data_IF_547059106931
#
_entry.id   IF_547059106931
#
_cell.length_a   1.000
_cell.length_b   1.000
_cell.length_c   1.000
_cell.angle_alpha   90.00
_cell.angle_beta   90.00
_cell.angle_gamma   90.00
#
_symmetry.space_group_name_H-M   'P 1'
#
loop_
_entity.id
_entity.type
_entity.pdbx_description
1 polymer ?
#
# COMPACT_ATOMS: atom_id res chain seq x y z
N UNK A 1 8.17 -8.84 1.17
CA UNK A 1 7.63 -10.08 0.41
C UNK A 1 6.86 -9.93 -0.57
N UNK A 2 5.69 -9.44 -0.79
CA UNK A 2 5.05 -9.29 -1.72
C UNK A 2 5.78 -9.33 -2.80
N UNK A 3 6.50 -8.87 -3.39
CA UNK A 3 7.55 -8.66 -4.42
C UNK A 3 7.81 -9.43 -4.77
N UNK A 4 8.70 -10.64 -3.62
CA UNK A 4 9.33 -11.44 -3.92
C UNK A 4 8.90 -12.58 -4.56
N UNK A 5 7.24 -12.46 -3.73
CA UNK A 5 6.46 -13.81 -3.41
C UNK A 5 5.68 -13.72 -5.19
N UNK A 6 5.56 -12.10 -5.91
CA UNK A 6 5.34 -12.15 -6.93
C UNK A 6 6.45 -12.47 -8.33
N UNK A 7 7.57 -12.46 -7.75
CA UNK A 7 8.72 -12.73 -8.78
C UNK A 7 8.89 -11.60 -9.48
N UNK A 8 9.30 -10.58 -8.57
CA UNK A 8 9.33 -8.87 -8.86
C UNK A 8 10.98 -8.93 -7.92
N UNK A 9 11.20 -7.83 -8.42
CA UNK A 9 12.47 -7.19 -7.79
C UNK A 9 12.00 -6.50 -6.60
N UNK A 10 12.39 -6.70 -5.69
CA UNK A 10 12.48 -6.05 -4.23
C UNK A 10 13.47 -4.80 -3.71
N UNK A 11 13.14 -3.51 -3.31
CA UNK A 11 14.28 -2.69 -3.18
C UNK A 11 13.88 -1.93 -1.92
N UNK A 12 12.94 -2.05 -1.28
CA UNK A 12 12.47 -1.62 -0.13
C UNK A 12 12.47 -2.97 0.93
N UNK A 13 12.87 -2.43 2.06
CA UNK A 13 12.53 -3.73 3.50
C UNK A 13 12.03 -3.11 4.41
N UNK A 14 10.52 -3.10 4.56
CA UNK A 14 9.69 -2.33 5.74
C UNK A 14 9.69 -3.42 7.08
N UNK A 15 9.98 -3.05 7.97
CA UNK A 15 9.93 -4.03 9.22
C UNK A 15 8.66 -3.51 10.18
N UNK A 16 8.21 -4.61 10.48
CA UNK A 16 7.18 -4.58 11.42
C UNK A 16 7.41 -4.59 13.14
N UNK A 17 7.16 -3.70 14.11
CA UNK A 17 7.36 -4.49 15.56
C UNK A 17 6.43 -4.20 16.23
N UNK A 18 6.37 -5.60 17.56
CA UNK A 18 5.65 -5.12 18.26
C UNK A 18 6.31 -4.57 19.83
N UNK A 19 6.72 -3.23 19.27
CA UNK A 19 7.05 -2.46 19.85
C UNK A 19 6.64 -0.96 20.29
N UNK A 20 6.33 -0.04 21.48
CA UNK A 20 5.79 1.41 21.05
C UNK A 20 6.92 2.48 20.46
N UNK A 21 7.15 3.13 19.58
CA UNK A 21 7.92 4.58 19.02
C UNK A 21 9.06 4.95 20.10
N UNK A 22 8.48 5.28 21.41
CA UNK A 22 9.60 5.67 22.02
C UNK A 22 10.75 4.70 22.44
N UNK A 23 10.07 3.09 22.68
CA UNK A 23 10.78 2.44 22.88
C UNK A 23 11.73 2.10 21.76
N UNK A 24 11.66 2.00 20.80
CA UNK A 24 11.96 1.48 19.07
C UNK A 24 13.21 2.73 19.61
N UNK A 25 12.98 4.11 19.67
CA UNK A 25 13.74 5.50 19.67
C UNK A 25 15.34 4.49 20.26
N UNK A 26 14.63 4.60 22.11
CA UNK A 26 15.78 4.58 22.83
C UNK A 26 16.55 3.05 22.68
N UNK A 27 16.03 2.30 21.37
CA UNK A 27 16.91 1.06 21.48
C UNK A 27 17.79 1.44 20.52
N UNK A 28 17.81 2.27 19.43
CA UNK A 28 18.13 2.59 18.33
C UNK A 28 19.38 4.03 18.56
N UNK A 29 18.98 4.79 19.69
CA UNK A 29 19.64 5.53 20.37
C UNK A 29 20.95 4.95 20.93
N UNK A 30 20.51 4.24 21.88
CA UNK A 30 21.66 3.43 22.50
C UNK A 30 22.21 2.40 22.07
N UNK A 31 22.04 2.24 20.53
CA UNK A 31 23.05 1.23 19.57
C UNK A 31 23.76 2.10 18.84
N UNK A 32 23.74 3.75 18.48
CA UNK A 32 24.15 4.57 18.19
C UNK A 32 23.71 4.34 16.40
N UNK A 33 22.86 3.99 16.30
CA UNK A 33 22.23 4.10 15.02
C UNK A 33 21.31 5.19 14.49
N UNK A 34 21.59 6.06 13.71
CA UNK A 34 21.12 6.98 13.12
C UNK A 34 19.85 6.72 12.59
N UNK A 35 18.40 7.89 13.29
CA UNK A 35 17.21 7.58 12.67
C UNK A 35 16.78 8.86 12.77
N UNK A 36 15.45 8.84 11.82
CA UNK A 36 14.17 10.23 11.75
C UNK A 36 13.55 9.51 12.07
N UNK A 37 12.64 10.28 13.03
CA UNK A 37 11.48 10.63 13.71
C UNK A 37 10.64 11.22 12.99
N UNK A 38 9.87 11.82 12.13
CA UNK A 38 8.91 12.31 11.59
C UNK A 38 7.63 12.03 11.21
N UNK A 39 7.76 10.52 11.52
CA UNK A 39 6.65 9.74 11.16
C UNK A 39 5.96 8.77 12.39
N UNK A 40 6.91 9.51 13.70
CA UNK A 40 6.20 8.44 15.02
C UNK A 40 5.00 8.73 15.33
N UNK A 41 4.41 10.17 15.00
CA UNK A 41 2.79 10.29 15.41
C UNK A 41 2.01 8.45 14.69
N UNK A 42 2.82 8.16 13.81
CA UNK A 42 2.12 7.09 13.06
C UNK A 42 2.98 5.88 13.08
N UNK A 43 3.84 5.78 14.08
CA UNK A 43 4.05 4.27 14.51
C UNK A 43 5.72 4.47 13.74
N UNK A 44 6.25 5.18 12.66
CA UNK A 44 6.86 4.98 11.97
C UNK A 44 8.33 5.63 12.15
N UNK A 45 9.58 5.02 11.95
CA UNK A 45 10.43 5.67 12.12
C UNK A 45 11.30 4.87 10.85
N UNK A 46 12.05 6.00 10.08
CA UNK A 46 13.26 5.81 9.25
C UNK A 46 14.77 5.62 10.00
N UNK A 47 15.39 4.85 9.49
CA UNK A 47 16.65 4.13 10.01
C UNK A 47 17.33 4.12 8.63
N UNK A 48 18.89 4.83 8.84
CA UNK A 48 19.99 4.16 8.06
C UNK A 48 20.88 3.15 8.14
N UNK A 49 21.58 2.69 7.44
CA UNK A 49 22.72 1.56 8.30
C UNK A 49 23.48 1.29 6.48
N UNK A 50 25.00 1.65 6.56
CA UNK A 50 25.45 1.33 4.98
C UNK A 50 24.97 1.88 4.11
N UNK A 51 24.18 3.15 4.26
CA UNK A 51 23.72 4.06 3.45
C UNK A 51 22.78 3.77 2.61
N UNK A 52 22.24 2.26 3.49
CA UNK A 52 20.53 1.96 3.23
C UNK A 52 19.85 2.52 4.08
N UNK A 53 18.66 3.00 3.49
CA UNK A 53 17.44 3.10 4.68
C UNK A 53 16.26 2.04 4.54
N UNK A 54 15.77 2.15 5.74
CA UNK A 54 14.78 0.83 6.52
C UNK A 54 13.64 1.55 7.19
N UNK A 55 12.81 1.15 6.94
CA UNK A 55 11.51 1.59 7.33
C UNK A 55 10.62 0.65 8.62
N UNK A 56 10.89 1.24 9.94
CA UNK A 56 10.35 0.32 10.96
C UNK A 56 9.32 1.11 11.90
N UNK A 57 7.86 0.13 11.56
CA UNK A 57 6.58 0.56 11.76
C UNK A 57 6.05 -0.13 13.07
N UNK A 58 5.93 0.84 14.00
CA UNK A 58 5.09 -0.28 15.73
C UNK A 58 3.89 -0.90 14.83
N UNK A 59 3.70 -2.17 15.49
CA UNK A 59 2.24 -2.39 14.79
C UNK A 59 0.93 -1.71 15.73
N UNK A 60 -0.13 -1.03 14.62
CA UNK A 60 -1.25 -0.37 15.13
C UNK A 60 -2.27 -0.65 14.55
N UNK A 61 -3.36 -0.15 15.04
CA UNK A 61 -5.01 0.03 14.52
C UNK A 61 -5.04 1.54 13.93
N UNK A 62 -5.85 1.31 13.20
CA UNK A 62 -5.66 2.91 12.48
C UNK A 62 -7.45 2.81 12.87
N UNK A 63 -7.78 4.12 13.20
CA UNK A 63 -9.25 4.72 13.88
C UNK A 63 -9.91 6.03 13.25
N UNK A 64 -10.98 6.19 13.08
CA UNK A 64 -11.04 7.44 12.46
C UNK A 64 -10.93 8.18 11.57
N UNK A 65 -10.38 6.97 10.38
CA UNK A 65 -10.04 7.42 9.36
C UNK A 65 -10.61 8.33 8.03
N UNK A 66 -10.36 9.82 7.98
CA UNK A 66 -10.88 10.73 6.92
C UNK A 66 -9.61 10.89 5.59
N UNK A 67 -9.72 9.79 4.81
CA UNK A 67 -8.77 9.87 3.82
C UNK A 67 -7.22 9.51 4.00
N UNK A 68 -6.69 10.05 4.08
CA UNK A 68 -4.86 9.98 4.61
C UNK A 68 -4.75 10.20 5.68
N UNK A 69 -5.65 11.13 6.78
CA UNK A 69 -5.41 11.45 7.93
C UNK A 69 -5.99 9.95 8.85
N UNK A 70 -5.62 9.69 9.79
CA UNK A 70 -5.63 8.62 10.66
C UNK A 70 -5.40 8.86 12.10
N UNK A 71 -6.71 8.91 12.62
CA UNK A 71 -5.58 8.42 14.35
C UNK A 71 -5.40 6.94 14.41
N UNK A 72 -3.97 6.63 15.21
CA UNK A 72 -3.74 5.55 15.36
C UNK A 72 -3.62 5.07 16.81
N UNK A 73 -4.01 3.58 17.24
CA UNK A 73 -3.60 3.61 18.21
C UNK A 73 -2.67 1.97 18.37
N UNK A 74 -2.08 1.95 19.10
CA UNK A 74 -0.24 1.20 19.24
C UNK A 74 -1.03 0.05 19.62
N UNK A 75 -0.48 -1.23 19.01
CA UNK A 75 -1.13 -2.80 19.61
C UNK A 75 0.04 -3.71 19.37
N UNK A 76 -0.26 -4.53 19.91
CA UNK A 76 0.30 -5.96 20.29
C UNK A 76 -0.37 -7.01 19.30
N UNK A 77 -1.16 -6.93 18.61
CA UNK A 77 -1.93 -7.69 17.87
C UNK A 77 -1.69 -7.71 16.08
N UNK A 78 -1.25 -8.38 15.73
CA UNK A 78 -0.57 -8.75 14.44
C UNK A 78 -1.95 -8.95 13.08
N UNK A 79 -3.07 -9.26 13.67
CA UNK A 79 -3.82 -9.59 13.12
C UNK A 79 -4.48 -7.95 12.78
N UNK A 80 -4.71 -7.15 14.04
CA UNK A 80 -5.33 -6.10 13.85
C UNK A 80 -4.06 -5.19 12.83
N UNK A 81 -3.29 -5.15 13.14
CA UNK A 81 -2.77 -4.10 11.61
C UNK A 81 -2.38 -4.81 10.67
N UNK A 82 -2.47 -6.26 10.40
CA UNK A 82 -2.58 -6.79 9.50
C UNK A 82 -4.01 -6.31 8.43
N UNK A 83 -5.48 -6.13 9.34
CA UNK A 83 -6.73 -5.71 8.90
C UNK A 83 -6.76 -4.37 8.74
N UNK A 84 -6.03 -3.33 8.68
CA UNK A 84 -6.02 -1.99 8.77
C UNK A 84 -5.51 -1.65 7.09
N UNK A 85 -4.15 -2.61 7.22
CA UNK A 85 -3.60 -2.77 5.22
C UNK A 85 -5.15 -2.96 3.93
N UNK A 86 -4.56 -2.56 3.29
CA UNK A 86 -5.81 -1.95 1.81
C UNK A 86 -6.01 -3.42 0.90
N UNK A 87 -4.75 -4.10 1.17
CA UNK A 87 -4.74 -5.53 0.13
C UNK A 87 -4.09 -6.91 1.33
N UNK A 88 -4.80 -7.62 0.56
CA UNK A 88 -4.22 -8.68 1.20
C UNK A 88 -2.98 -9.40 0.74
N UNK A 89 -2.46 -9.47 -0.18
CA UNK A 89 -0.87 -9.31 -0.22
C UNK A 89 0.23 -8.82 0.30
N UNK A 90 -0.27 -7.36 0.93
CA UNK A 90 0.33 -6.44 1.34
C UNK A 90 0.17 -6.64 2.95
N UNK A 91 -0.04 -7.57 3.41
CA UNK A 91 -0.66 -8.15 4.88
C UNK A 91 -0.07 -9.43 5.05
N UNK A 92 1.02 -9.54 4.38
CA UNK A 92 1.87 -11.18 5.11
C UNK A 92 3.12 -10.18 5.52
N UNK A 93 3.81 -11.36 6.88
CA UNK A 93 4.47 -10.64 7.27
C UNK A 93 5.41 -12.18 6.92
N UNK A 94 7.09 -11.50 7.68
CA UNK A 94 7.99 -12.90 7.15
C UNK A 94 8.76 -12.73 8.49
N UNK A 95 9.08 -13.54 9.68
CA UNK A 95 9.76 -13.70 10.61
C UNK A 95 10.92 -13.83 10.00
N UNK A 96 12.40 -13.65 11.06
CA UNK A 96 13.66 -13.88 10.71
C UNK A 96 13.64 -15.15 11.19
N UNK A 97 13.15 -16.40 11.77
CA UNK A 97 13.01 -17.59 11.68
C UNK A 97 12.52 -18.09 10.06
N UNK A 98 12.05 -17.11 9.08
CA UNK A 98 11.40 -17.45 8.04
C UNK A 98 10.13 -18.30 8.16
N UNK A 99 9.42 -17.94 9.27
CA UNK A 99 7.80 -18.27 9.47
C UNK A 99 7.12 -17.57 8.57
N UNK A 100 5.98 -17.50 8.31
CA UNK A 100 5.02 -16.74 7.09
C UNK A 100 4.23 -16.47 8.22
N UNK A 101 3.55 -15.35 8.34
CA UNK A 101 2.13 -15.02 8.71
C UNK A 101 1.18 -14.68 7.72
N UNK A 102 0.08 -14.76 7.10
CA UNK A 102 -0.60 -14.51 6.44
C UNK A 102 -1.80 -14.76 6.43
N UNK A 103 -2.98 -13.42 7.10
CA UNK A 103 -4.01 -13.98 7.68
C UNK A 103 -4.82 -13.87 6.96
N UNK A 104 -4.52 -13.23 5.59
CA UNK A 104 -5.82 -12.81 4.43
C UNK A 104 -5.64 -13.79 3.51
N UNK A 105 -4.63 -14.72 3.11
CA UNK A 105 -4.38 -15.73 2.35
C UNK A 105 -3.95 -14.78 0.87
N UNK A 106 -2.75 -13.86 1.70
CA UNK A 106 -2.25 -13.01 0.38
C UNK A 106 -1.29 -13.90 -0.75
N UNK A 107 -0.59 -15.02 -0.08
CA UNK A 107 -0.02 -15.98 -0.35
C UNK A 107 -0.89 -16.34 -1.63
N UNK A 108 -1.72 -16.69 -1.24
CA UNK A 108 -3.33 -17.79 -2.48
C UNK A 108 -3.07 -16.67 -3.56
N UNK A 109 -3.69 -15.32 -3.25
CA UNK A 109 -4.00 -14.20 -4.09
C UNK A 109 -2.57 -13.88 -5.03
N UNK A 110 -1.49 -13.79 -4.85
CA UNK A 110 -0.29 -13.88 -5.62
C UNK A 110 -0.58 -14.60 -6.52
N UNK A 111 -0.62 -15.63 -5.84
CA UNK A 111 0.18 -17.05 -6.70
C UNK A 111 -0.93 -17.11 -8.09
N UNK A 112 -2.67 -16.40 -7.52
CA UNK A 112 -3.55 -16.23 -8.57
C UNK A 112 -3.43 -15.14 -9.42
N UNK A 113 -2.94 -14.13 -9.13
CA UNK A 113 -2.18 -13.09 -9.73
C UNK A 113 -3.30 -12.17 -10.19
N UNK A 114 -4.27 -12.13 -8.41
CA UNK A 114 -5.73 -11.08 -8.12
C UNK A 114 -5.25 -10.36 -7.06
N UNK A 115 -5.81 -9.20 -6.69
CA UNK A 115 -6.24 -8.52 -5.79
C UNK A 115 -7.23 -8.20 -5.14
N UNK A 116 -7.53 -8.60 -3.75
CA UNK A 116 -8.34 -8.75 -2.84
C UNK A 116 -8.09 -7.35 -1.83
N UNK A 117 -9.23 -6.99 -1.88
CA UNK A 117 -8.97 -5.65 -0.49
C UNK A 117 -9.36 -6.60 0.49
N UNK A 118 -8.62 -5.82 1.94
CA UNK A 118 -9.01 -6.89 2.94
C UNK A 118 -10.31 -5.87 3.67
N UNK A 119 -11.06 -6.60 4.09
CA UNK A 119 -12.69 -6.45 4.52
C UNK A 119 -14.00 -5.66 3.47
N UNK A 120 -14.55 -5.20 3.30
CA UNK A 120 -15.66 -4.45 2.18
C UNK A 120 -14.87 -3.73 1.45
N UNK A 121 -14.75 -4.02 -0.15
CA UNK A 121 -14.33 -3.01 -0.86
C UNK A 121 -14.96 -1.57 -1.26
N UNK A 122 -16.09 -1.32 -0.87
CA UNK A 122 -17.25 -0.33 -1.04
C UNK A 122 -16.43 0.35 0.14
N UNK A 123 -16.34 0.23 1.70
CA UNK A 123 -16.25 1.13 2.75
C UNK A 123 -14.40 1.07 2.82
N UNK A 124 -13.75 0.26 2.21
CA UNK A 124 -12.50 0.42 1.93
C UNK A 124 -11.78 1.57 0.98
N UNK A 125 -12.86 1.62 0.18
CA UNK A 125 -12.53 2.98 -0.99
C UNK A 125 -13.01 4.17 -0.20
N UNK A 126 -14.14 4.40 0.54
CA UNK A 126 -14.48 5.21 1.10
C UNK A 126 -13.88 5.26 2.29
N UNK A 127 -13.23 5.40 2.86
CA UNK A 127 -11.86 5.43 3.72
C UNK A 127 -10.63 6.08 3.15
N UNK A 128 -10.09 5.30 2.23
CA UNK A 128 -9.31 6.55 1.69
C UNK A 128 -9.42 6.06 -0.20
N UNK A 129 -9.76 6.85 -0.79
CA UNK A 129 -10.03 6.75 -2.26
C UNK A 129 -8.50 6.62 -2.96
N UNK A 130 -7.41 6.84 -2.49
CA UNK A 130 -6.22 6.25 -2.92
C UNK A 130 -5.91 4.69 -3.36
N UNK A 131 -6.55 4.09 -2.35
CA UNK A 131 -6.52 2.71 -2.85
C UNK A 131 -7.65 2.29 -4.46
N UNK A 132 -8.19 3.25 -4.81
CA UNK A 132 -8.42 2.81 -6.12
C UNK A 132 -7.65 2.95 -7.03
N UNK A 133 -6.31 4.27 -6.84
CA UNK A 133 -5.11 4.19 -7.81
C UNK A 133 -3.99 2.66 -7.29
N UNK A 134 -3.93 3.13 -6.29
CA UNK A 134 -3.26 1.49 -5.37
C UNK A 134 -3.81 0.63 -6.33
N UNK A 135 -5.05 0.18 -6.55
CA UNK A 135 -5.38 -1.42 -7.02
C UNK A 135 -5.04 -1.57 -8.46
N UNK A 136 -4.76 -0.12 -9.20
CA UNK A 136 -5.00 -0.46 -10.70
C UNK A 136 -2.91 -0.79 -10.94
N UNK A 137 -2.05 -0.13 -9.68
CA UNK A 137 -1.25 0.36 -9.77
C UNK A 137 -0.79 -1.09 -9.42
N UNK A 138 -0.82 -1.89 -8.60
CA UNK A 138 -0.84 -3.46 -8.23
C UNK A 138 -1.51 -4.18 -9.13
N UNK A 139 -2.39 -4.25 -9.98
CA UNK A 139 -2.45 -4.87 -11.25
C UNK A 139 -1.39 -5.11 -12.14
N UNK A 140 -0.26 -3.93 -12.12
CA UNK A 140 1.10 -4.04 -13.19
C UNK A 140 2.02 -4.82 -12.40
N UNK A 141 1.65 -5.37 -11.61
CA UNK A 141 2.93 -6.71 -10.53
C UNK A 141 2.48 -7.58 -11.76
N UNK A 142 1.64 -8.46 -11.93
CA UNK A 142 1.26 -9.74 -12.39
C UNK A 142 0.80 -9.42 -13.89
N UNK A 143 1.37 -10.41 -14.52
CA UNK A 143 1.53 -11.17 -16.06
C UNK A 143 -0.19 -11.17 -16.17
N UNK A 144 -0.46 -11.96 -15.86
CA UNK A 144 -1.86 -12.37 -16.15
C UNK A 144 -2.52 -12.23 -15.05
N UNK A 145 -3.13 -10.64 -15.00
CA UNK A 145 -4.00 -10.17 -13.55
C UNK A 145 -5.61 -10.70 -13.92
N UNK A 146 -5.96 -10.93 -12.84
CA UNK A 146 -7.59 -11.20 -12.45
C UNK A 146 -8.44 -10.18 -11.66
N UNK A 147 -9.27 -9.77 -12.30
CA UNK A 147 -10.00 -8.51 -11.62
C UNK A 147 -11.32 -9.48 -11.16
N UNK A 148 -11.65 -9.20 -9.94
CA UNK A 148 -12.98 -10.25 -9.54
C UNK A 148 -14.29 -8.94 -10.02
N UNK A 149 -15.24 -9.64 -10.38
CA UNK A 149 -16.12 -9.28 -10.93
C UNK A 149 -16.99 -8.25 -10.48
N UNK A 150 -16.89 -8.26 -9.02
CA UNK A 150 -17.77 -7.19 -8.55
C UNK A 150 -17.33 -5.75 -8.21
N UNK A 151 -15.39 -6.24 -8.67
CA UNK A 151 -14.82 -4.89 -8.01
C UNK A 151 -14.89 -3.74 -9.29
N UNK A 152 -14.85 -4.25 -10.53
CA UNK A 152 -14.57 -3.05 -11.51
C UNK A 152 -16.07 -2.35 -11.50
N UNK A 153 -17.09 -2.53 -10.98
CA UNK A 153 -18.91 -1.77 -10.88
C UNK A 153 -18.41 -0.80 -9.89
N UNK A 154 -17.73 -1.38 -8.29
CA UNK A 154 -17.55 -0.66 -7.52
C UNK A 154 -16.52 0.79 -7.78
N UNK A 155 -15.69 0.35 -8.38
CA UNK A 155 -14.21 1.22 -8.69
C UNK A 155 -14.67 1.99 -8.93
N UNK A 156 -15.28 1.76 -10.53
CA UNK A 156 -16.02 2.95 -11.54
C UNK A 156 -16.81 4.03 -11.12
N UNK A 157 -17.41 3.04 -9.96
CA UNK A 157 -18.86 4.28 -9.46
C UNK A 157 -17.79 5.35 -8.30
N UNK A 158 -16.57 4.84 -7.95
CA UNK A 158 -15.89 5.50 -6.87
C UNK A 158 -15.09 6.69 -7.27
N UNK A 159 -14.44 6.74 -9.08
CA UNK A 159 -13.07 7.45 -9.54
C UNK A 159 -13.12 8.47 -9.16
N UNK A 160 -15.06 9.06 -9.76
CA UNK A 160 -15.31 10.62 -9.90
C UNK A 160 -14.62 11.72 -8.41
N UNK A 161 -14.59 10.87 -7.07
CA UNK A 161 -14.01 10.94 -5.81
C UNK A 161 -13.04 11.44 -5.92
N UNK A 162 -11.97 10.43 -6.69
CA UNK A 162 -10.20 10.91 -6.33
C UNK A 162 -10.20 12.05 -6.81
N UNK A 163 -10.67 13.49 -7.48
CA UNK A 163 -10.41 14.46 -7.89
C UNK A 163 -10.65 15.38 -6.38
N UNK A 164 -11.69 14.76 -6.07
CA UNK A 164 -11.78 15.99 -4.92
C UNK A 164 -11.31 15.65 -3.21
N UNK A 165 -11.02 14.38 -3.48
CA UNK A 165 -10.02 14.26 -1.74
C UNK A 165 -8.48 13.49 -2.14
N UNK A 166 -8.02 13.85 -3.45
CA UNK A 166 -6.80 13.07 -3.48
C UNK A 166 -6.02 14.53 -3.99
N UNK A 167 -4.92 14.91 -3.54
CA UNK A 167 -4.04 16.35 -4.62
C UNK A 167 -3.34 15.67 -5.71
N UNK A 168 -3.34 16.51 -6.54
CA UNK A 168 -2.70 16.26 -8.23
C UNK A 168 -1.33 15.57 -7.31
N UNK A 169 -0.72 15.77 -7.03
CA UNK A 169 0.97 15.44 -7.01
C UNK A 169 0.91 14.08 -6.12
N UNK A 170 0.09 13.81 -5.16
CA UNK A 170 -0.32 12.13 -4.90
C UNK A 170 -0.52 11.45 -6.54
N UNK A 171 -1.85 11.91 -6.98
CA UNK A 171 -2.19 11.07 -7.65
C UNK A 171 -0.93 11.02 -8.93
N UNK A 172 -0.44 11.68 -9.31
CA UNK A 172 1.20 11.49 -10.00
C UNK A 172 1.95 10.96 -9.95
N UNK A 173 2.52 10.89 -8.21
CA UNK A 173 3.23 10.00 -7.83
C UNK A 173 2.54 8.82 -8.15
N UNK A 174 1.39 8.55 -7.80
CA UNK A 174 1.08 6.86 -7.94
C UNK A 174 0.76 6.49 -9.59
N UNK A 175 0.71 7.39 -10.40
CA UNK A 175 0.82 6.96 -11.65
C UNK A 175 2.18 6.66 -12.34
N UNK A 176 3.09 7.91 -11.50
CA UNK A 176 4.79 7.22 -11.98
C UNK A 176 4.93 6.15 -11.38
N UNK A 177 4.72 5.54 -10.38
CA UNK A 177 4.99 4.13 -9.67
C UNK A 177 4.20 3.42 -10.71
N UNK A 178 3.08 3.18 -11.29
CA UNK A 178 2.35 2.19 -12.31
C UNK A 178 3.30 2.21 -13.59
N UNK A 179 3.94 3.09 -14.15
CA UNK A 179 4.65 3.09 -15.05
C UNK A 179 6.06 2.54 -14.36
N UNK A 180 6.62 2.49 -13.69
CA UNK A 180 7.72 1.66 -13.27
C UNK A 180 7.53 0.25 -13.22
N UNK A 181 5.99 -0.71 -12.78
CA UNK A 181 5.43 -2.05 -12.72
C UNK A 181 6.03 -2.72 -14.25
N UNK A 182 6.55 -4.02 -13.91
CA UNK A 182 6.90 -4.59 -15.11
C UNK A 182 5.93 -5.21 -16.15
N UNK A 183 4.46 -5.00 -15.36
CA UNK A 183 3.70 -5.14 -16.69
C UNK A 183 2.52 -3.82 -16.29
N UNK A 184 3.16 -2.99 -16.62
CA UNK A 184 2.84 -1.49 -16.76
C UNK A 184 1.52 -1.14 -17.61
N UNK A 185 1.48 -1.47 -18.32
CA UNK A 185 0.20 -1.69 -19.53
C UNK A 185 -0.87 -2.71 -18.87
N UNK A 186 -0.57 -3.32 -18.13
CA UNK A 186 -1.99 -3.68 -17.37
C UNK A 186 -3.20 -3.10 -16.30
N UNK A 187 -1.87 -2.17 -15.46
CA UNK A 187 -2.30 -0.48 -15.01
C UNK A 187 -3.09 -0.05 -15.55
N UNK A 188 -2.70 -0.06 -16.89
CA UNK A 188 -3.21 1.39 -17.86
C UNK A 188 -4.84 0.47 -18.79
N UNK A 189 -4.27 -0.94 -19.02
CA UNK A 189 -5.74 -1.30 -20.21
C UNK A 189 -6.52 -1.83 -19.44
N UNK A 190 -7.29 -1.96 -17.98
CA UNK A 190 -7.66 -1.73 -17.50
C UNK A 190 -8.90 -0.93 -16.93
N UNK A 191 -8.60 0.41 -17.44
CA UNK A 191 -9.48 1.54 -17.04
C UNK A 191 -10.48 1.26 -18.66
N UNK A 192 -10.82 0.13 -18.79
CA UNK A 192 -12.24 -0.05 -19.27
C UNK A 192 -13.47 0.91 -19.44
N UNK A 193 -13.65 1.56 -18.34
CA UNK A 193 -14.02 2.91 -18.51
C UNK A 193 -13.56 3.94 -19.22
N UNK A 194 -13.94 4.24 -20.93
CA UNK A 194 -13.56 5.76 -21.44
C UNK A 194 -13.60 6.89 -21.00
N UNK A 195 -14.27 7.41 -19.54
CA UNK A 195 -14.29 8.55 -19.02
C UNK A 195 -13.11 8.23 -17.75
N UNK A 196 -13.00 7.37 -17.30
CA UNK A 196 -11.44 7.08 -16.28
C UNK A 196 -10.24 7.24 -17.57
N UNK A 197 -9.82 6.78 -18.57
CA UNK A 197 -9.36 6.46 -19.56
C UNK A 197 -9.10 8.01 -19.65
N UNK A 198 -10.01 8.45 -20.44
CA UNK A 198 -9.82 9.60 -20.77
C UNK A 198 -9.66 10.98 -19.97
N UNK A 199 -10.33 10.86 -18.57
CA UNK A 199 -9.56 12.18 -17.57
C UNK A 199 -8.47 11.63 -17.17
N UNK A 200 -7.87 10.63 -16.79
CA UNK A 200 -6.89 10.18 -16.45
C UNK A 200 -5.74 10.66 -17.31
N UNK A 201 -5.62 10.55 -19.04
CA UNK A 201 -5.03 10.42 -20.06
C UNK A 201 -4.99 12.44 -19.98
N UNK A 202 -5.78 13.04 -19.68
CA UNK A 202 -6.07 14.22 -19.68
C UNK A 202 -5.31 15.26 -18.79
N UNK A 203 -5.48 14.43 -17.61
CA UNK A 203 -4.54 14.69 -15.87
C UNK A 203 -3.44 14.32 -16.51
N UNK A 204 -2.98 13.43 -16.87
CA UNK A 204 -0.96 12.93 -17.24
C UNK A 204 -0.59 14.27 -18.42
N UNK A 205 -1.77 14.65 -19.39
CA UNK A 205 -1.69 15.64 -20.28
C UNK A 205 -1.74 17.17 -19.46
N UNK A 206 -2.55 17.47 -18.36
CA UNK A 206 -2.56 18.82 -17.96
C UNK A 206 -1.28 18.66 -17.36
N UNK A 207 -0.27 17.71 -16.89
CA UNK A 207 0.99 17.87 -16.05
C UNK A 207 2.56 17.83 -16.91
N UNK A 208 2.05 17.28 -18.10
CA UNK A 208 3.46 17.73 -19.13
C UNK A 208 3.70 19.34 -19.74
N UNK A 209 2.53 20.02 -19.60
CA UNK A 209 2.79 20.93 -20.34
C UNK A 209 2.81 22.08 -19.08
#
# INVERSE_FOLDING_TARGET
IRDVLAGLQSYDIDFAINCLPEDTIKVLGKNNIKFDDYGKKYGSIQVKINNKKFEITSLREDFNQKGRDTDVKFTNDWLKDASRRDFTMNAIYLFPSGKMYDYFDGQSDIANQQIRFIGDVEQRIQEDYLRILRFYRFLGCFKNKKILNNYEKILCRNIPMIDNHISNDVIRSEILKMLKNKYAINSLSDFHNPALKNDLIKKINDWWI
#
